data_IF_268140436840
#
_entry.id   IF_268140436840
#
_cell.length_a   1.000
_cell.length_b   1.000
_cell.length_c   1.000
_cell.angle_alpha   90.00
_cell.angle_beta   90.00
_cell.angle_gamma   90.00
#
_symmetry.space_group_name_H-M   'P 1'
#
loop_
_entity.id
_entity.type
_entity.pdbx_description
1 polymer ?
#
# COMPACT_ATOMS: atom_id res chain seq x y z
N UNK A 1 -7.70 16.51 -6.06
CA UNK A 1 -6.59 15.02 -5.22
C UNK A 1 -6.04 15.43 -4.32
N UNK A 2 -5.72 14.44 -3.14
CA UNK A 2 -5.03 14.82 -2.50
C UNK A 2 -3.35 14.60 -3.15
N UNK A 3 -3.01 15.79 -3.01
CA UNK A 3 -1.34 15.77 -3.02
C UNK A 3 -0.66 14.58 -3.16
N UNK A 4 -0.82 14.44 -1.37
CA UNK A 4 0.19 13.16 -0.54
C UNK A 4 0.13 12.26 -1.26
N UNK A 5 -1.06 11.62 -1.87
CA UNK A 5 -1.32 10.53 -2.26
C UNK A 5 -0.73 10.05 -3.78
N UNK A 6 -0.49 10.69 -4.13
CA UNK A 6 0.04 11.06 -5.55
C UNK A 6 1.43 10.01 -5.70
N UNK A 7 1.83 10.12 -4.91
CA UNK A 7 3.53 9.66 -4.61
C UNK A 7 3.21 7.87 -4.92
N UNK A 8 2.00 7.44 -4.29
CA UNK A 8 1.91 5.67 -4.61
C UNK A 8 1.52 5.38 -6.41
N UNK A 9 1.10 6.47 -6.65
CA UNK A 9 0.81 6.41 -8.45
C UNK A 9 2.51 5.59 -8.96
N UNK A 10 3.15 6.39 -8.66
CA UNK A 10 4.71 5.53 -9.65
C UNK A 10 5.36 4.76 -9.17
N UNK A 11 5.10 4.25 -7.17
CA UNK A 11 5.48 3.42 -6.63
C UNK A 11 4.62 2.05 -7.17
N UNK A 12 3.20 2.00 -7.52
CA UNK A 12 2.44 0.80 -8.23
C UNK A 12 2.76 0.50 -9.13
N UNK A 13 3.12 1.69 -9.98
CA UNK A 13 3.12 1.77 -11.58
C UNK A 13 4.57 1.24 -11.72
N UNK A 14 5.91 1.10 -10.77
CA UNK A 14 6.94 -0.04 -10.90
C UNK A 14 6.69 -1.42 -10.22
N UNK A 15 6.22 -1.24 -9.22
CA UNK A 15 5.72 -2.47 -8.89
C UNK A 15 5.09 -3.36 -9.35
N UNK A 16 4.22 -3.00 -10.32
CA UNK A 16 3.56 -3.20 -11.51
C UNK A 16 4.31 -3.98 -12.91
N UNK A 17 5.48 -3.05 -13.12
CA UNK A 17 6.40 -3.32 -14.31
C UNK A 17 7.25 -4.52 -13.99
N UNK A 18 7.44 -4.40 -12.71
CA UNK A 18 8.55 -5.61 -11.90
C UNK A 18 7.97 -7.08 -11.92
N UNK A 19 6.27 -6.99 -11.48
CA UNK A 19 5.25 -8.16 -11.27
C UNK A 19 5.55 -8.69 -13.24
N UNK A 20 5.50 -7.96 -13.84
CA UNK A 20 4.90 -8.11 -15.44
C UNK A 20 6.23 -8.68 -15.67
N UNK A 21 7.57 -8.04 -15.30
CA UNK A 21 8.82 -8.75 -15.76
C UNK A 21 8.93 -9.99 -15.40
N UNK A 22 8.02 -10.82 -14.69
CA UNK A 22 8.71 -11.80 -13.91
C UNK A 22 8.81 -12.05 -12.76
N UNK A 23 9.30 -11.02 -12.30
CA UNK A 23 9.67 -10.77 -10.42
C UNK A 23 8.66 -11.10 -9.66
N UNK A 24 7.73 -11.78 -9.53
CA UNK A 24 6.88 -12.34 -8.30
C UNK A 24 6.80 -11.67 -7.33
N UNK A 25 7.79 -11.73 -6.86
CA UNK A 25 8.14 -11.02 -5.28
C UNK A 25 7.64 -9.96 -4.93
N UNK A 26 7.63 -8.78 -6.10
CA UNK A 26 7.05 -7.71 -6.38
C UNK A 26 5.42 -7.81 -5.83
N UNK A 27 5.30 -8.78 -6.11
CA UNK A 27 3.21 -8.78 -5.91
C UNK A 27 3.41 -8.38 -4.06
N UNK A 28 4.28 -9.40 -3.11
CA UNK A 28 4.04 -9.15 -1.76
C UNK A 28 5.46 -9.43 -0.90
N UNK A 29 6.35 -9.37 -1.47
CA UNK A 29 7.49 -9.65 -0.24
C UNK A 29 7.87 -8.43 0.46
N UNK A 30 7.91 -8.43 1.78
CA UNK A 30 7.85 -7.34 2.87
C UNK A 30 8.73 -6.48 2.60
N UNK A 31 10.22 -7.25 2.31
CA UNK A 31 11.44 -6.23 2.23
C UNK A 31 11.54 -5.63 1.11
N UNK A 32 10.75 -5.74 -0.19
CA UNK A 32 10.73 -5.08 -1.47
C UNK A 32 9.65 -3.68 -0.90
N UNK A 33 9.98 -2.86 -2.48
CA UNK A 33 8.61 -1.63 -2.58
C UNK A 33 7.49 -2.72 -3.50
N UNK A 34 6.99 -3.66 -2.97
CA UNK A 34 6.30 -4.51 -3.18
C UNK A 34 4.68 -4.05 -3.33
N UNK A 35 3.81 -3.89 -4.45
CA UNK A 35 2.57 -3.92 -4.68
C UNK A 35 1.69 -3.86 -3.26
N UNK A 36 1.80 -5.19 -2.38
CA UNK A 36 1.78 -5.66 -0.75
C UNK A 36 1.66 -4.85 -0.03
N UNK A 37 3.17 -4.03 -0.19
CA UNK A 37 3.98 -3.24 0.82
C UNK A 37 3.43 -1.71 0.46
N UNK A 38 3.06 -0.94 -0.94
CA UNK A 38 2.38 0.24 -0.97
C UNK A 38 1.75 -0.15 -0.92
N UNK A 39 0.52 -0.75 -1.19
CA UNK A 39 -0.83 -1.27 -0.99
C UNK A 39 -0.60 -0.40 1.20
N UNK A 40 -0.37 -1.31 1.64
CA UNK A 40 0.13 -0.92 3.31
C UNK A 40 0.22 0.24 3.74
N UNK A 41 0.71 0.66 2.96
CA UNK A 41 1.41 2.20 3.67
C UNK A 41 0.51 2.91 3.30
N UNK A 42 -0.08 2.95 2.33
CA UNK A 42 -1.17 4.03 1.93
C UNK A 42 -2.31 4.06 2.26
N UNK A 43 -2.88 2.45 2.48
CA UNK A 43 -3.91 2.51 3.28
C UNK A 43 -3.87 2.79 4.76
N UNK A 44 -2.49 2.64 5.21
CA UNK A 44 -2.36 3.24 6.60
C UNK A 44 -2.69 4.89 7.03
N UNK A 45 -2.58 5.23 5.20
CA UNK A 45 -2.37 6.87 5.24
C UNK A 45 -3.72 7.32 5.15
N UNK A 46 -4.43 6.48 4.21
CA UNK A 46 -6.34 6.70 4.37
C UNK A 46 -6.96 6.51 5.59
N UNK A 47 -6.78 5.55 6.99
CA UNK A 47 -6.80 5.32 7.97
C UNK A 47 -6.60 6.70 8.64
N UNK A 48 -5.63 6.93 8.82
CA UNK A 48 -4.75 8.27 9.34
C UNK A 48 -5.61 9.41 8.74
N UNK A 49 -6.27 9.85 7.34
CA UNK A 49 -6.43 11.23 6.76
C UNK A 49 -8.33 10.83 7.16
N UNK A 50 -9.08 9.63 7.33
CA UNK A 50 -10.10 9.15 7.93
C UNK A 50 -9.97 9.80 9.81
N UNK A 51 -9.38 10.04 10.14
CA UNK A 51 -9.16 10.42 11.75
C UNK A 51 -8.98 9.14 12.54
N UNK A 52 -8.80 8.04 11.83
CA UNK A 52 -8.90 6.49 12.88
C UNK A 52 -7.44 6.00 12.75
N UNK A 53 -7.21 5.31 13.26
CA UNK A 53 -6.09 4.43 13.32
C UNK A 53 -5.84 3.11 13.33
N UNK A 54 -5.29 2.16 12.66
CA UNK A 54 -4.83 0.75 12.34
C UNK A 54 -5.46 -0.50 13.82
N UNK A 55 -5.81 -0.05 14.72
CA UNK A 55 -5.47 -0.70 15.92
C UNK A 55 -7.27 -1.07 16.16
N UNK A 56 -7.70 0.37 15.73
CA UNK A 56 -9.23 0.30 15.84
C UNK A 56 -9.84 -0.26 14.50
N UNK A 57 -9.43 -0.03 13.05
CA UNK A 57 -9.88 -0.91 12.44
C UNK A 57 -9.45 -2.29 12.19
N UNK A 58 -8.16 -2.53 12.52
CA UNK A 58 -7.97 -4.31 13.29
C UNK A 58 -9.03 -4.64 14.20
N UNK A 59 -9.49 -4.15 15.42
CA UNK A 59 -10.13 -4.34 16.05
C UNK A 59 -11.63 -4.61 15.59
N UNK A 60 -12.08 -3.74 14.91
CA UNK A 60 -13.08 -4.01 14.56
C UNK A 60 -13.53 -4.24 12.98
N UNK A 61 -12.45 -5.19 12.45
CA UNK A 61 -12.76 -6.51 11.55
C UNK A 61 -12.32 -6.37 9.74
N UNK A 62 -11.76 -4.76 9.96
CA UNK A 62 -11.36 -3.51 8.52
C UNK A 62 -10.09 -3.86 8.42
N UNK A 63 -9.27 -4.37 9.00
CA UNK A 63 -8.26 -4.41 8.75
C UNK A 63 -6.78 -4.41 7.81
N UNK A 64 -7.52 -5.41 6.96
CA UNK A 64 -7.21 -6.30 5.55
C UNK A 64 -7.23 -5.26 4.52
#
# INVERSE_FOLDING_TARGET
>A
MAPRLQRYLARFSNALSELQSGDHSFLAAPLKDSYHTIWFEMHEELILLCGRNRADEAAAGRGA
#
